data_IF_884463504652
#
_entry.id   IF_884463504652
#
_cell.length_a   1.000
_cell.length_b   1.000
_cell.length_c   1.000
_cell.angle_alpha   90.00
_cell.angle_beta   90.00
_cell.angle_gamma   90.00
#
_symmetry.space_group_name_H-M   'P 1'
#
loop_
_entity.id
_entity.type
_entity.pdbx_description
1 polymer ?
#
# COMPACT_ATOMS: atom_id res chain seq x y z
N UNK A 1 -16.01 -4.81 -18.05
CA UNK A 1 -14.81 -5.97 -18.00
C UNK A 1 -14.42 -5.52 -16.15
N UNK A 2 -14.69 -7.08 -15.70
CA UNK A 2 -13.93 -7.22 -14.36
C UNK A 2 -12.44 -7.03 -13.61
N UNK A 3 -12.87 -5.26 -13.23
CA UNK A 3 -11.36 -5.32 -12.51
C UNK A 3 -11.39 -5.44 -11.56
N UNK A 4 -10.59 -6.39 -10.96
CA UNK A 4 -10.48 -6.53 -9.59
C UNK A 4 -10.24 -5.56 -8.76
N UNK A 5 -11.03 -5.65 -7.35
CA UNK A 5 -11.03 -4.48 -6.75
C UNK A 5 -9.83 -4.01 -6.28
N UNK A 6 -9.68 -3.03 -6.41
CA UNK A 6 -8.14 -2.23 -6.04
C UNK A 6 -8.16 -2.19 -4.42
N UNK A 7 -7.03 -3.20 -3.84
CA UNK A 7 -6.16 -3.25 -2.30
C UNK A 7 -6.17 -1.62 -2.14
N UNK A 8 -6.42 -1.07 -0.98
CA UNK A 8 -6.15 -0.05 -0.50
C UNK A 8 -4.28 -0.09 0.02
N UNK A 9 -3.77 0.83 0.01
CA UNK A 9 -2.32 1.23 0.90
C UNK A 9 -2.03 0.85 1.38
N UNK A 10 -2.93 0.95 2.48
CA UNK A 10 -2.45 1.25 4.04
C UNK A 10 -3.41 -0.45 4.49
N UNK A 11 -4.79 -0.46 4.51
CA UNK A 11 -5.34 -1.83 5.14
C UNK A 11 -5.45 -3.06 4.54
N UNK A 12 -4.94 -2.90 3.02
CA UNK A 12 -4.93 -4.14 2.36
C UNK A 12 -6.50 -4.75 2.01
N UNK A 13 -7.48 -3.99 1.84
CA UNK A 13 -8.81 -4.26 1.89
C UNK A 13 -9.23 -3.30 0.37
N UNK A 14 -10.31 -4.54 -0.08
CA UNK A 14 -10.63 -4.22 -1.23
C UNK A 14 -12.03 -3.47 -1.58
N UNK A 15 -12.41 -3.46 0.38
CA UNK A 15 -13.52 -2.38 0.58
C UNK A 15 -13.42 -1.18 -0.07
N UNK A 16 -14.70 -0.63 -0.38
CA UNK A 16 -14.34 1.03 -1.43
C UNK A 16 -14.81 2.04 -0.70
N UNK A 17 -13.03 2.70 -0.63
CA UNK A 17 -12.65 4.09 0.08
C UNK A 17 -11.86 4.55 -0.92
N UNK A 18 -11.70 5.58 -0.42
CA UNK A 18 -10.23 6.22 -0.97
C UNK A 18 -9.23 6.13 -0.17
N UNK A 19 -7.85 5.71 -0.73
CA UNK A 19 -6.72 4.93 0.02
C UNK A 19 -6.40 6.36 0.52
N UNK A 20 -6.37 7.13 -0.33
CA UNK A 20 -5.96 8.43 0.59
C UNK A 20 -6.05 9.33 1.74
N UNK A 21 -7.24 9.17 1.98
CA UNK A 21 -8.12 8.84 3.21
C UNK A 21 -8.01 8.25 4.34
N UNK A 22 -7.37 7.21 4.03
CA UNK A 22 -7.39 5.55 4.74
C UNK A 22 -6.80 6.00 6.05
N UNK A 23 -7.33 6.01 7.51
CA UNK A 23 -6.59 6.23 8.33
C UNK A 23 -6.90 4.60 9.44
N UNK A 24 -7.01 3.78 8.61
CA UNK A 24 -6.70 2.53 9.37
C UNK A 24 -5.27 2.08 10.05
N UNK A 25 -5.44 1.37 11.38
CA UNK A 25 -4.56 1.19 12.83
C UNK A 25 -4.36 -0.25 12.24
N UNK A 26 -5.07 -0.70 11.23
CA UNK A 26 -4.97 -2.03 11.47
C UNK A 26 -5.14 -2.69 10.01
N UNK A 27 -4.74 -3.87 9.42
CA UNK A 27 -5.31 -4.86 8.16
C UNK A 27 -6.41 -4.97 8.24
N UNK A 28 -7.38 -5.22 6.94
CA UNK A 28 -8.44 -5.43 6.55
C UNK A 28 -9.01 -6.63 7.50
N UNK A 29 -8.34 -7.17 8.25
CA UNK A 29 -8.90 -8.35 9.04
C UNK A 29 -8.87 -8.27 10.46
N UNK A 30 -8.60 -7.12 11.02
CA UNK A 30 -8.35 -6.34 11.99
C UNK A 30 -6.93 -7.52 12.83
N UNK A 31 -6.55 -7.70 12.45
CA UNK A 31 -5.68 -8.86 12.80
C UNK A 31 -3.92 -8.54 13.31
N UNK A 32 -3.88 -7.65 12.61
CA UNK A 32 -2.35 -7.21 11.91
C UNK A 32 -2.55 -5.75 12.03
N UNK A 33 -1.16 -4.82 12.36
CA UNK A 33 -0.83 -3.43 12.44
C UNK A 33 -0.95 -2.95 10.92
N UNK A 34 -1.56 -1.51 10.58
CA UNK A 34 -0.91 -1.14 9.33
C UNK A 34 0.73 -1.09 9.01
N UNK A 35 1.16 -0.80 8.40
CA UNK A 35 2.79 -0.47 8.52
C UNK A 35 2.35 0.47 7.94
N UNK A 36 2.10 1.22 7.11
CA UNK A 36 1.88 2.31 6.69
C UNK A 36 0.83 2.97 6.74
N UNK A 37 0.77 4.51 6.94
CA UNK A 37 -0.17 5.34 6.92
C UNK A 37 0.29 6.26 5.59
N UNK A 38 -1.50 6.83 4.82
CA UNK A 38 -1.35 7.98 4.25
C UNK A 38 -1.05 9.52 5.42
N UNK A 39 0.27 10.01 4.76
CA UNK A 39 0.14 11.96 5.12
C UNK A 39 0.25 12.21 3.96
N UNK A 40 -1.03 13.20 3.98
CA UNK A 40 -1.00 14.02 2.59
C UNK A 40 -1.32 13.54 1.14
N UNK A 41 0.00 13.55 0.73
CA UNK A 41 0.17 12.75 -0.83
C UNK A 41 1.18 11.59 -0.60
N UNK A 42 1.45 11.71 0.63
CA UNK A 42 2.59 10.59 0.91
C UNK A 42 2.37 9.29 1.30
N UNK A 43 2.88 8.21 1.05
CA UNK A 43 2.84 6.74 1.96
C UNK A 43 4.01 7.35 2.63
N UNK A 44 3.49 6.97 4.07
CA UNK A 44 5.21 6.90 4.85
C UNK A 44 5.18 5.30 5.85
N UNK A 45 5.77 4.91 6.24
CA UNK A 45 6.25 3.26 7.43
C UNK A 45 5.88 3.82 8.71
N UNK A 46 5.48 3.31 9.36
CA UNK A 46 5.46 3.40 10.74
C UNK A 46 6.36 3.42 11.21
N UNK A 47 7.04 4.18 11.75
CA UNK A 47 7.95 4.21 12.87
C UNK A 47 9.48 4.34 11.75
N UNK A 48 9.54 4.96 10.69
CA UNK A 48 10.46 5.16 9.87
C UNK A 48 10.30 6.61 9.22
N UNK A 49 11.32 7.21 8.86
CA UNK A 49 11.38 8.52 7.93
C UNK A 49 11.05 7.93 6.26
N UNK A 50 10.76 6.56 6.21
CA UNK A 50 10.96 6.13 4.53
C UNK A 50 9.27 6.51 3.92
N UNK A 51 9.43 7.52 2.77
CA UNK A 51 8.68 7.44 2.39
C UNK A 51 8.06 6.23 1.00
N UNK A 52 7.23 5.71 1.02
CA UNK A 52 6.64 4.91 -0.11
C UNK A 52 6.03 5.32 -1.68
N UNK A 53 6.71 4.89 -2.64
CA UNK A 53 6.15 5.61 -3.90
C UNK A 53 4.41 4.58 -4.07
N UNK A 54 3.40 5.58 -4.39
CA UNK A 54 2.21 5.54 -4.33
C UNK A 54 1.77 4.52 -5.52
N UNK A 55 2.56 4.93 -6.49
CA UNK A 55 2.21 4.16 -7.93
C UNK A 55 2.81 3.19 -7.77
N UNK A 56 3.86 2.55 -7.24
CA UNK A 56 4.24 1.05 -6.89
C UNK A 56 3.16 0.36 -5.89
N UNK A 57 2.28 0.91 -5.19
CA UNK A 57 1.21 0.15 -4.32
C UNK A 57 0.24 0.16 -5.50
N UNK A 58 -0.09 0.63 -6.30
CA UNK A 58 -1.44 0.51 -7.74
C UNK A 58 -1.15 -0.67 -8.44
N UNK A 59 -2.27 -0.91 -8.71
CA UNK A 59 -2.14 -2.20 -9.92
C UNK A 59 -1.77 -1.64 -11.07
N UNK A 60 -1.61 -0.33 -11.74
CA UNK A 60 -0.44 0.08 -12.91
C UNK A 60 1.13 0.06 -12.47
N UNK A 61 1.41 -0.36 -11.42
CA UNK A 61 2.68 -0.13 -10.23
C UNK A 61 3.67 1.12 -11.06
N UNK A 62 4.58 1.16 -10.76
CA UNK A 62 5.80 2.27 -11.26
C UNK A 62 7.21 1.28 -11.98
N UNK A 63 7.36 2.64 -12.86
CA UNK A 63 8.05 2.15 -13.70
C UNK A 63 9.18 3.40 -13.62
N UNK A 64 9.45 3.94 -13.11
CA UNK A 64 10.59 4.80 -12.72
C UNK A 64 11.34 4.77 -12.07
N UNK A 65 12.78 4.71 -12.61
CA UNK A 65 13.90 4.19 -11.54
C UNK A 65 14.64 5.36 -11.24
N UNK A 66 13.69 6.63 -11.19
CA UNK A 66 14.35 7.91 -9.86
C UNK A 66 14.41 7.56 -8.67
N UNK A 67 13.68 7.00 -8.18
CA UNK A 67 13.09 6.68 -6.99
C UNK A 67 12.31 4.94 -6.58
N UNK A 68 13.70 4.27 -7.22
CA UNK A 68 13.97 2.59 -7.10
C UNK A 68 14.19 1.89 -5.64
N UNK A 69 14.51 2.82 -4.73
CA UNK A 69 14.44 2.68 -3.39
C UNK A 69 13.20 2.77 -2.46
N UNK A 70 11.80 3.58 -2.94
CA UNK A 70 10.57 4.01 -2.67
C UNK A 70 9.71 2.45 -3.21
N UNK A 71 10.16 2.09 -4.10
CA UNK A 71 9.41 1.05 -4.74
C UNK A 71 9.52 -0.66 -3.73
N UNK A 72 8.79 -0.47 -2.53
CA UNK A 72 8.81 -1.57 -1.44
C UNK A 72 6.97 -1.51 -1.15
N UNK A 73 6.96 -2.86 -0.85
CA UNK A 73 5.47 -3.04 -0.81
C UNK A 73 5.25 -2.43 0.86
N UNK A 74 3.87 -1.86 1.09
CA UNK A 74 3.82 -1.01 1.65
C UNK A 74 3.25 -1.68 2.99
N UNK A 75 3.45 -3.33 3.07
CA UNK A 75 2.90 -4.07 4.37
C UNK A 75 4.50 -4.66 4.88
N UNK A 76 5.06 -5.49 3.70
CA UNK A 76 6.11 -6.28 3.72
C UNK A 76 7.42 -5.73 3.60
N UNK A 77 7.50 -4.53 2.97
CA UNK A 77 8.53 -3.96 2.76
C UNK A 77 9.30 -4.78 2.08
N UNK A 78 9.15 -5.72 0.83
CA UNK A 78 9.52 -6.27 0.15
C UNK A 78 9.40 -5.40 -1.46
N UNK A 79 10.54 -5.49 -2.13
CA UNK A 79 11.03 -5.19 -3.23
C UNK A 79 10.15 -5.46 -4.79
N UNK A 80 9.84 -6.87 -4.51
CA UNK A 80 9.26 -7.44 -5.87
C UNK A 80 7.64 -7.08 -6.02
N UNK A 81 6.90 -6.72 -5.20
CA UNK A 81 6.13 -6.19 -5.57
C UNK A 81 5.17 -4.83 -4.70
N UNK A 82 4.16 -4.44 -5.08
CA UNK A 82 3.53 -3.40 -4.40
C UNK A 82 2.00 -3.94 -3.73
N UNK A 83 1.08 -3.40 -2.94
CA UNK A 83 0.33 -3.50 -2.30
C UNK A 83 -0.73 -4.24 -2.95
N UNK A 84 -1.13 -4.04 -4.47
CA UNK A 84 -2.14 -4.85 -4.78
C UNK A 84 -1.65 -6.89 -5.02
N UNK A 85 -0.42 -7.09 -5.28
CA UNK A 85 0.07 -8.43 -5.05
C UNK A 85 0.62 -9.06 -4.02
N UNK A 86 0.33 -8.50 -3.00
CA UNK A 86 0.96 -8.79 -1.53
C UNK A 86 0.21 -9.83 -1.14
N UNK A 87 0.66 -10.67 -0.70
CA UNK A 87 -0.14 -12.22 -0.01
C UNK A 87 -0.84 -12.35 1.26
N UNK A 88 -0.74 -10.46 2.14
CA UNK A 88 -1.50 -9.85 3.40
C UNK A 88 -2.41 -9.37 3.05
N UNK A 89 -3.04 -8.56 1.20
CA UNK A 89 -3.49 -8.66 0.70
C UNK A 89 -5.37 -9.43 1.00
N UNK A 90 -6.43 -8.56 1.18
CA UNK A 90 -7.51 -9.30 1.04
C UNK A 90 -7.61 -10.03 -0.68
N UNK A 91 -7.87 -11.53 -0.34
CA UNK A 91 -8.77 -12.05 -1.95
C UNK A 91 -9.99 -12.38 -1.83
#
# INVERSE_FOLDING_TARGET
GNHAPAVCIVCLGTHGHKFIECVAEHLWNNKFPASSMCSGKSLLVWNSDKTLCVDWQRSRGCNSRHHDEHHVCSRCLARSHGAQSCAWAQK
#
